data_IF_234058150785
#
_entry.id   IF_234058150785
#
_cell.length_a   1.000
_cell.length_b   1.000
_cell.length_c   1.000
_cell.angle_alpha   90.00
_cell.angle_beta   90.00
_cell.angle_gamma   90.00
#
_symmetry.space_group_name_H-M   'P 1'
#
loop_
_entity.id
_entity.type
_entity.pdbx_description
1 polymer ?
#
# COMPACT_ATOMS: atom_id res chain seq x y z
N UNK A 1 13.77 -0.99 -3.10
CA UNK A 1 13.53 -2.01 -3.85
C UNK A 1 13.21 -2.60 -4.79
N UNK A 2 12.12 -3.01 -4.56
CA UNK A 2 11.51 -4.44 -5.80
C UNK A 2 11.17 -3.06 -6.90
N UNK A 3 10.61 -2.12 -6.80
CA UNK A 3 10.35 -1.14 -7.42
C UNK A 3 11.61 -0.80 -8.61
N UNK A 4 12.29 -0.30 -8.06
CA UNK A 4 13.76 0.00 -8.51
C UNK A 4 14.33 -1.13 -9.23
N UNK A 5 14.48 -2.61 -8.60
CA UNK A 5 15.33 -3.22 -9.55
C UNK A 5 13.88 -3.85 -10.84
N UNK A 6 12.99 -3.86 -10.21
CA UNK A 6 11.64 -3.91 -11.68
C UNK A 6 12.26 -2.79 -12.67
N UNK A 7 12.81 -1.65 -12.41
CA UNK A 7 13.27 -0.53 -13.03
C UNK A 7 14.58 -0.93 -13.95
N UNK A 8 15.56 -0.90 -13.04
CA UNK A 8 16.78 -1.28 -13.69
C UNK A 8 17.53 -2.78 -14.16
N UNK A 9 16.33 -3.33 -14.03
CA UNK A 9 16.79 -5.25 -14.18
C UNK A 9 15.57 -5.69 -14.48
N UNK A 10 14.56 -5.26 -15.44
CA UNK A 10 13.31 -5.98 -15.48
C UNK A 10 13.65 -7.56 -16.14
N UNK A 11 14.31 -7.57 -16.25
CA UNK A 11 14.70 -9.21 -17.53
C UNK A 11 15.48 -9.75 -16.54
N UNK A 12 15.56 -9.07 -15.38
CA UNK A 12 16.07 -10.51 -14.21
C UNK A 12 14.99 -10.96 -13.14
N UNK A 13 14.72 -12.02 -12.66
CA UNK A 13 14.15 -12.66 -11.61
C UNK A 13 14.74 -11.70 -10.59
N UNK A 14 14.14 -10.56 -9.59
CA UNK A 14 14.15 -10.38 -8.27
C UNK A 14 14.36 -11.45 -7.05
N UNK A 15 15.24 -11.74 -6.19
CA UNK A 15 16.21 -12.21 -5.84
C UNK A 15 15.32 -12.57 -4.40
N UNK A 16 13.96 -11.98 -5.05
CA UNK A 16 12.68 -13.12 -3.80
C UNK A 16 11.53 -13.41 -4.96
N UNK A 17 11.47 -14.65 -4.18
CA UNK A 17 10.07 -15.25 -5.02
C UNK A 17 8.88 -14.73 -4.74
N UNK A 18 8.47 -14.37 -3.33
CA UNK A 18 7.23 -13.14 -2.97
C UNK A 18 7.72 -12.09 -1.93
N UNK A 19 6.54 -11.23 -1.72
CA UNK A 19 6.60 -10.08 -0.63
C UNK A 19 5.31 -9.96 -0.31
N UNK A 20 5.41 -9.62 0.91
CA UNK A 20 4.24 -9.11 1.82
C UNK A 20 4.56 -7.97 2.32
N UNK A 21 3.79 -7.33 2.00
CA UNK A 21 3.60 -5.28 2.40
C UNK A 21 2.62 -5.33 3.59
N UNK A 22 3.04 -4.98 4.53
CA UNK A 22 2.18 -4.57 5.91
C UNK A 22 1.92 -2.83 5.78
N UNK A 23 1.02 -1.99 5.60
CA UNK A 23 1.17 -0.76 6.21
C UNK A 23 1.63 -0.22 4.64
N UNK A 24 2.36 -0.77 3.80
CA UNK A 24 3.27 -0.65 2.98
C UNK A 24 3.51 0.65 1.76
N UNK A 25 3.67 1.86 1.42
CA UNK A 25 3.71 2.60 0.43
C UNK A 25 5.52 3.08 -0.59
N UNK A 26 5.62 3.81 -0.91
CA UNK A 26 6.08 4.43 -2.22
C UNK A 26 6.54 6.01 -1.68
N UNK A 27 7.42 6.45 -1.43
CA UNK A 27 7.53 7.69 -1.23
C UNK A 27 7.44 8.13 -2.75
N UNK A 28 6.82 9.55 -3.25
CA UNK A 28 7.12 10.73 -4.14
C UNK A 28 8.46 10.64 -4.89
N UNK A 29 9.27 10.75 -4.13
CA UNK A 29 10.47 10.91 -4.61
C UNK A 29 11.23 9.99 -5.26
N UNK A 30 11.23 8.80 -5.19
CA UNK A 30 11.31 6.97 -5.13
C UNK A 30 10.82 7.26 -6.61
N UNK A 31 8.71 7.32 -6.64
CA UNK A 31 8.28 7.15 -7.56
C UNK A 31 9.03 8.60 -9.19
N UNK A 32 9.11 9.63 -8.95
CA UNK A 32 10.01 10.39 -9.28
C UNK A 32 11.33 9.98 -10.15
N UNK A 33 12.22 9.75 -9.49
CA UNK A 33 13.39 8.97 -9.87
C UNK A 33 13.36 7.81 -10.82
N UNK A 34 11.99 7.14 -10.91
CA UNK A 34 11.37 5.73 -11.42
C UNK A 34 10.39 7.16 -12.63
N UNK A 35 11.20 7.52 -13.24
CA UNK A 35 10.36 8.18 -13.81
C UNK A 35 9.05 8.33 -14.21
N UNK A 36 7.87 7.96 -12.23
CA UNK A 36 6.84 8.29 -12.59
C UNK A 36 6.04 9.85 -12.40
N UNK A 37 5.15 10.03 -13.12
CA UNK A 37 5.14 11.54 -13.05
C UNK A 37 3.53 11.71 -12.20
N UNK A 38 4.09 12.37 -11.16
CA UNK A 38 3.81 12.46 -9.65
C UNK A 38 3.27 13.75 -9.67
N UNK A 39 1.57 13.74 -9.60
CA UNK A 39 0.81 14.72 -9.90
C UNK A 39 0.99 15.66 -8.18
N UNK A 40 0.83 16.93 -8.97
CA UNK A 40 -0.01 17.79 -7.14
C UNK A 40 -0.97 17.09 -6.55
N UNK A 41 -1.76 16.59 -6.52
CA UNK A 41 -3.01 16.01 -6.17
C UNK A 41 -2.40 14.63 -5.03
N UNK A 42 -1.02 13.61 -5.98
CA UNK A 42 -0.58 12.62 -5.45
C UNK A 42 0.27 12.74 -4.39
N UNK A 43 1.17 13.92 -4.28
CA UNK A 43 2.04 14.61 -2.80
C UNK A 43 0.96 15.25 -2.03
N UNK A 44 0.17 15.80 -2.25
CA UNK A 44 -1.20 16.08 -1.61
C UNK A 44 -1.27 14.96 -0.67
N UNK A 45 -1.70 14.29 -1.18
CA UNK A 45 -2.70 12.87 -0.40
C UNK A 45 -1.32 12.30 0.52
N UNK A 46 0.02 12.48 -0.11
CA UNK A 46 1.32 11.78 0.88
C UNK A 46 1.51 12.35 1.97
N UNK A 47 1.54 13.71 2.08
CA UNK A 47 1.72 15.08 2.62
C UNK A 47 0.42 15.06 4.13
N UNK A 48 -0.62 14.99 3.53
CA UNK A 48 -1.88 14.17 4.45
C UNK A 48 -1.82 13.55 5.13
N UNK A 49 -1.32 12.48 4.14
CA UNK A 49 -1.71 10.77 5.27
C UNK A 49 -0.18 10.67 5.82
N UNK A 50 1.25 11.30 5.60
CA UNK A 50 1.79 11.20 6.88
C UNK A 50 1.94 11.92 7.86
N UNK A 51 0.93 13.28 7.73
CA UNK A 51 0.34 14.51 8.79
C UNK A 51 -0.51 13.59 9.79
N UNK A 52 -1.46 13.19 8.91
CA UNK A 52 -2.34 12.07 9.68
C UNK A 52 -2.07 10.85 10.52
N UNK A 53 -0.68 9.94 10.19
CA UNK A 53 0.24 9.22 10.75
C UNK A 53 0.34 9.62 11.91
N UNK A 54 1.30 10.86 11.74
CA UNK A 54 2.47 11.51 12.92
C UNK A 54 1.52 11.31 13.91
N UNK A 55 0.02 12.33 13.81
CA UNK A 55 -0.86 12.87 14.63
C UNK A 55 -1.20 11.37 15.68
N UNK A 56 -2.22 10.48 14.52
CA UNK A 56 -2.23 9.36 15.55
C UNK A 56 -1.54 8.31 15.70
N UNK A 57 0.08 8.29 15.84
CA UNK A 57 1.02 7.48 16.43
C UNK A 57 1.56 8.02 17.25
N UNK A 58 1.28 9.99 17.55
CA UNK A 58 1.75 10.25 19.02
C UNK A 58 1.63 9.59 19.98
N UNK A 59 2.41 9.72 20.81
CA UNK A 59 1.82 8.91 22.77
C UNK A 59 0.35 9.91 22.98
N UNK A 60 0.03 11.02 22.98
CA UNK A 60 -0.98 11.70 23.31
C UNK A 60 -2.26 11.00 22.59
N UNK A 61 -1.99 10.99 21.42
CA UNK A 61 -3.08 9.80 20.71
C UNK A 61 -3.25 8.64 21.38
N UNK A 62 -2.05 7.80 21.60
CA UNK A 62 -2.04 6.34 22.01
C UNK A 62 -2.53 6.12 23.23
N UNK A 63 -2.38 7.52 24.33
CA UNK A 63 -2.52 7.23 25.79
C UNK A 63 -4.24 7.53 25.90
N UNK A 64 -4.59 8.90 24.73
CA UNK A 64 -6.19 9.29 25.40
C UNK A 64 -7.08 8.37 24.69
N UNK A 65 -7.03 8.00 23.49
CA UNK A 65 -7.79 7.36 22.46
C UNK A 65 -8.24 5.46 22.33
N UNK A 66 -6.95 5.35 22.62
CA UNK A 66 -6.28 3.96 22.46
C UNK A 66 -6.36 3.66 20.64
N UNK A 67 -6.92 2.54 20.25
CA UNK A 67 -7.12 1.87 19.64
C UNK A 67 -8.44 2.70 18.60
N UNK A 68 -9.25 3.73 19.32
CA UNK A 68 -10.16 4.52 18.43
C UNK A 68 -9.33 5.74 17.81
N UNK A 69 -8.22 5.53 18.47
CA UNK A 69 -7.22 6.93 17.56
C UNK A 69 -7.15 6.84 15.79
N UNK A 70 -7.68 5.86 15.66
CA UNK A 70 -8.14 5.13 13.85
C UNK A 70 -9.40 6.00 13.38
N UNK A 71 -10.33 5.66 13.85
CA UNK A 71 -11.71 6.17 13.77
C UNK A 71 -12.29 7.67 14.01
N UNK A 72 -11.62 8.57 14.72
CA UNK A 72 -11.65 9.79 15.10
C UNK A 72 -10.57 11.02 14.72
N UNK A 73 -10.23 11.17 13.64
CA UNK A 73 -9.26 12.12 13.06
C UNK A 73 -9.87 12.60 11.30
N UNK A 74 -9.37 13.81 11.31
CA UNK A 74 -9.39 14.82 10.35
C UNK A 74 -9.33 13.87 8.81
N UNK A 75 -8.13 12.79 9.08
CA UNK A 75 -8.07 11.54 7.91
C UNK A 75 -9.07 10.58 7.69
N UNK A 76 -9.97 10.42 8.38
CA UNK A 76 -11.05 9.55 8.24
C UNK A 76 -12.02 9.88 7.04
N UNK A 77 -12.42 11.03 7.40
CA UNK A 77 -12.82 12.13 6.33
C UNK A 77 -12.28 12.23 4.53
N UNK A 78 -11.24 11.96 4.51
CA UNK A 78 -10.25 12.31 3.40
C UNK A 78 -10.42 11.08 2.41
N UNK A 79 -11.20 9.95 2.58
CA UNK A 79 -11.33 9.09 1.97
C UNK A 79 -12.41 8.46 1.26
N UNK A 80 -13.32 8.72 0.78
CA UNK A 80 -14.32 8.46 0.35
C UNK A 80 -14.32 7.00 -0.23
N UNK A 81 -14.72 5.67 0.44
CA UNK A 81 -14.21 4.37 -0.34
C UNK A 81 -15.42 4.03 -1.52
N UNK A 82 -16.19 4.80 -1.75
CA UNK A 82 -17.38 4.72 -2.50
C UNK A 82 -16.90 5.80 -4.00
N UNK A 83 -15.73 6.61 -4.08
CA UNK A 83 -15.08 7.41 -4.50
C UNK A 83 -15.38 6.69 -5.47
N UNK A 84 -15.59 7.23 -6.85
CA UNK A 84 -15.23 6.42 -8.23
C UNK A 84 -14.02 6.55 -8.81
N UNK A 85 -13.30 5.75 -8.11
CA UNK A 85 -11.43 5.62 -8.72
C UNK A 85 -12.00 5.88 -10.32
N UNK A 86 -11.46 7.05 -11.10
CA UNK A 86 -11.35 7.31 -12.49
C UNK A 86 -10.61 6.23 -12.87
N UNK A 87 -10.87 6.08 -13.96
CA UNK A 87 -10.22 4.39 -15.02
C UNK A 87 -8.78 5.06 -14.91
N UNK A 88 -7.97 3.88 -13.74
CA UNK A 88 -6.38 4.22 -14.19
C UNK A 88 -5.72 5.27 -13.13
N UNK A 89 -6.62 5.87 -12.26
CA UNK A 89 -5.84 6.94 -11.53
C UNK A 89 -6.52 6.38 -10.01
N UNK A 90 -4.99 6.58 -9.28
CA UNK A 90 -5.35 5.64 -7.92
C UNK A 90 -4.69 7.11 -6.92
N UNK A 91 -5.43 7.98 -6.53
CA UNK A 91 -5.40 8.89 -5.48
C UNK A 91 -4.03 9.61 -6.11
N UNK A 92 -4.28 10.13 -7.53
CA UNK A 92 -3.19 11.62 -7.82
C UNK A 92 -2.26 10.74 -8.95
N UNK A 93 -1.98 9.23 -8.88
CA UNK A 93 -1.19 8.72 -9.44
C UNK A 93 -2.21 7.89 -11.01
N UNK A 94 -1.56 8.39 -12.76
CA UNK A 94 -2.33 8.10 -13.32
C UNK A 94 -1.21 6.70 -13.85
N UNK A 95 -2.00 5.43 -13.57
CA UNK A 95 -1.31 3.93 -13.93
C UNK A 95 -1.75 3.86 -15.40
N UNK A 96 -1.91 4.48 -16.20
CA UNK A 96 -2.29 4.27 -17.79
C UNK A 96 -0.85 5.11 -18.24
N UNK A 97 -0.20 5.30 -17.86
CA UNK A 97 1.06 6.26 -18.14
C UNK A 97 2.31 5.78 -17.51
N UNK A 98 2.15 5.07 -16.53
CA UNK A 98 3.45 4.35 -16.10
C UNK A 98 4.30 4.21 -17.10
N UNK A 99 5.64 4.00 -16.49
CA UNK A 99 7.06 3.90 -17.00
C UNK A 99 6.70 2.36 -17.75
N UNK A 100 6.89 1.64 -18.51
CA UNK A 100 7.31 0.13 -19.40
C UNK A 100 8.12 -0.16 -18.60
N UNK A 101 7.47 -1.30 -18.12
CA UNK A 101 7.89 -2.57 -17.15
C UNK A 101 8.29 -2.17 -15.81
N UNK A 102 7.72 -1.11 -15.16
CA UNK A 102 8.06 -1.03 -13.85
C UNK A 102 6.31 -1.69 -13.13
N UNK A 103 6.64 -2.87 -13.14
CA UNK A 103 5.61 -3.68 -12.62
C UNK A 103 6.47 -4.89 -11.73
N UNK A 104 6.20 -5.23 -10.60
CA UNK A 104 6.62 -6.24 -9.41
C UNK A 104 5.36 -7.26 -9.92
N UNK A 105 6.34 -8.47 -10.50
CA UNK A 105 5.70 -9.45 -11.09
C UNK A 105 5.58 -10.53 -10.28
N UNK A 106 6.05 -10.43 -9.10
CA UNK A 106 6.32 -12.03 -8.15
C UNK A 106 4.92 -11.97 -7.22
N UNK A 107 4.84 -12.93 -6.84
CA UNK A 107 3.47 -13.03 -5.99
C UNK A 107 3.29 -11.74 -4.97
N UNK A 108 2.52 -11.12 -4.80
CA UNK A 108 2.75 -9.92 -3.62
C UNK A 108 1.22 -10.20 -2.97
N UNK A 109 1.22 -9.41 -1.26
CA UNK A 109 0.28 -9.61 -0.61
C UNK A 109 0.34 -8.38 -0.19
N UNK A 110 -0.79 -7.31 -0.07
CA UNK A 110 -1.14 -5.85 0.72
C UNK A 110 -1.80 -6.24 1.18
N UNK A 111 -1.32 -5.96 2.91
CA UNK A 111 -1.91 -6.23 4.12
C UNK A 111 -2.26 -4.77 4.83
N UNK A 112 -3.63 -3.92 4.35
CA UNK A 112 -3.52 -2.66 5.25
C UNK A 112 -5.20 -2.17 6.03
N UNK A 113 -5.10 -1.49 6.31
CA UNK A 113 -6.70 -0.87 6.68
C UNK A 113 -7.24 0.06 6.37
N UNK A 114 -8.66 -0.08 5.75
CA UNK A 114 -9.20 1.09 4.89
C UNK A 114 -8.93 2.15 6.27
N UNK A 115 -8.90 2.68 7.52
CA UNK A 115 -9.01 3.58 8.75
C UNK A 115 -7.23 4.37 8.58
N UNK A 116 -6.38 3.24 8.04
CA UNK A 116 -5.40 3.93 8.24
C UNK A 116 -4.98 5.44 7.29
N UNK A 117 -4.32 6.19 7.67
CA UNK A 117 -4.00 7.80 7.16
C UNK A 117 -2.91 7.07 6.04
N UNK A 118 -2.56 5.87 5.78
CA UNK A 118 -1.32 5.71 4.33
C UNK A 118 -1.87 4.73 3.47
N UNK A 119 -3.15 4.42 3.62
CA UNK A 119 -4.54 3.85 2.68
C UNK A 119 -4.24 4.41 1.13
N UNK A 120 -4.15 5.31 0.95
CA UNK A 120 -3.56 5.59 -0.34
C UNK A 120 -2.22 5.59 -0.81
N UNK A 121 -1.23 5.48 0.12
CA UNK A 121 0.04 5.30 -0.19
C UNK A 121 0.16 3.27 -0.34
N UNK A 122 -0.53 2.60 0.21
CA UNK A 122 -1.00 1.08 0.33
C UNK A 122 -1.40 0.99 -0.67
N UNK A 123 -2.48 1.10 -1.09
CA UNK A 123 -2.96 1.19 -2.70
C UNK A 123 -2.46 0.95 -3.72
N UNK A 124 -1.54 2.49 -3.71
CA UNK A 124 -0.35 3.11 -4.55
C UNK A 124 0.06 1.84 -5.19
N UNK A 125 0.87 1.45 -4.36
CA UNK A 125 2.19 0.27 -4.25
C UNK A 125 1.56 -0.99 -4.42
N UNK A 126 0.29 -1.50 -4.36
CA UNK A 126 -0.62 -2.54 -4.74
C UNK A 126 -0.56 -1.93 -6.27
N UNK A 127 -0.70 -1.64 -6.47
CA UNK A 127 -1.08 -0.93 -7.85
C UNK A 127 0.17 -1.39 -9.49
N UNK A 128 1.32 -1.07 -8.55
CA UNK A 128 2.73 -1.52 -9.12
C UNK A 128 2.89 -2.93 -9.18
N UNK A 129 1.80 -3.91 -8.49
CA UNK A 129 2.41 -5.21 -8.27
C UNK A 129 1.23 -5.65 -9.81
N UNK A 130 1.76 -6.76 -10.38
CA UNK A 130 0.92 -7.67 -11.74
C UNK A 130 -0.14 -8.16 -10.63
N UNK A 131 -2.01 -7.75 -11.27
CA UNK A 131 -2.78 -7.99 -10.43
C UNK A 131 -3.02 -9.53 -10.82
N UNK A 132 -2.71 -10.28 -11.36
CA UNK A 132 -2.35 -11.73 -11.43
C UNK A 132 -2.17 -12.65 -10.55
N UNK A 133 -1.14 -11.85 -10.06
CA UNK A 133 -0.41 -12.90 -8.56
C UNK A 133 -0.22 -11.59 -7.37
N UNK A 134 -1.13 -10.89 -7.11
CA UNK A 134 -1.72 -10.17 -6.75
C UNK A 134 -2.81 -10.50 -5.62
N UNK A 135 -2.66 -10.32 -4.20
CA UNK A 135 -3.64 -10.45 -3.18
C UNK A 135 -3.62 -8.86 -2.36
N UNK A 136 -4.89 -8.44 -1.91
CA UNK A 136 -5.22 -7.00 -1.05
C UNK A 136 -5.82 -7.65 0.20
N UNK A 137 -5.51 -7.10 1.48
CA UNK A 137 -6.30 -7.55 2.26
C UNK A 137 -6.42 -6.41 3.31
N UNK A 138 -8.31 -5.90 3.48
CA UNK A 138 -8.11 -4.66 4.56
C UNK A 138 -8.98 -5.46 5.81
N UNK A 139 -8.01 -5.24 6.63
CA UNK A 139 -8.41 -5.93 8.15
C UNK A 139 -9.48 -4.44 8.66
N UNK A 140 -9.82 -3.33 8.21
CA UNK A 140 -11.26 -2.19 8.37
C UNK A 140 -9.92 -1.97 9.64
N UNK A 141 -9.13 -1.97 9.90
CA UNK A 141 -8.35 -0.82 11.33
C UNK A 141 -7.48 0.13 10.47
N UNK A 142 -6.64 0.59 11.30
CA UNK A 142 -5.39 2.06 10.99
C UNK A 142 -4.07 1.52 10.81
N UNK A 143 -3.52 2.10 11.06
CA UNK A 143 -2.01 1.41 10.68
C UNK A 143 -1.19 1.03 11.64
N UNK A 144 -1.57 -0.33 12.03
CA UNK A 144 -1.43 -1.59 12.69
C UNK A 144 -2.23 -2.74 12.67
N UNK A 145 -1.57 -3.90 12.84
CA UNK A 145 -2.26 -5.51 12.37
C UNK A 145 -3.20 -5.52 13.78
N UNK A 146 -4.65 -5.89 13.56
CA UNK A 146 -5.49 -5.73 14.67
C UNK A 146 -5.02 -7.53 15.26
N UNK A 147 -5.23 -7.38 16.77
CA UNK A 147 -4.51 -8.92 17.23
C UNK A 147 -6.29 -9.47 17.06
N UNK A 148 -6.88 -10.00 16.17
CA UNK A 148 -8.10 -10.32 16.34
C UNK A 148 -7.28 -11.78 15.28
N UNK A 149 -7.93 -12.75 15.85
CA UNK A 149 -7.63 -13.96 15.25
C UNK A 149 -7.84 -14.73 13.65
N UNK A 150 -9.45 -13.78 13.12
CA UNK A 150 -9.80 -13.95 12.00
C UNK A 150 -8.91 -13.00 10.95
N UNK A 151 -8.21 -12.04 11.35
CA UNK A 151 -7.27 -10.91 10.93
C UNK A 151 -5.92 -11.82 10.75
N UNK A 152 -5.43 -12.28 11.65
CA UNK A 152 -3.94 -13.43 11.89
C UNK A 152 -4.14 -14.52 10.79
N UNK A 153 -5.56 -14.96 11.14
CA UNK A 153 -5.76 -16.24 9.92
C UNK A 153 -5.78 -16.03 8.55
N UNK A 154 -6.24 -14.92 8.40
CA UNK A 154 -6.57 -14.44 7.25
C UNK A 154 -5.44 -13.83 6.54
N UNK A 155 -4.39 -13.37 7.27
CA UNK A 155 -2.86 -12.60 6.88
C UNK A 155 -2.17 -14.28 6.62
N UNK A 156 -2.04 -15.22 7.41
CA UNK A 156 -1.63 -16.48 6.92
C UNK A 156 -1.52 -17.36 5.81
N UNK A 157 -3.10 -17.52 5.84
CA UNK A 157 -3.27 -17.82 4.45
C UNK A 157 -2.93 -17.13 3.33
N UNK A 158 -2.55 -16.35 3.55
CA UNK A 158 -1.99 -15.10 2.50
C UNK A 158 -0.81 -15.42 2.11
N UNK A 159 0.38 -15.58 3.33
CA UNK A 159 1.34 -15.88 2.98
C UNK A 159 1.61 -16.81 2.54
N UNK A 160 0.85 -18.28 2.77
CA UNK A 160 1.02 -19.46 2.90
C UNK A 160 0.79 -18.96 1.14
N UNK A 161 -0.30 -18.85 0.70
CA UNK A 161 -0.46 -18.90 -0.83
C UNK A 161 0.48 -18.04 -1.66
N UNK A 162 1.24 -16.99 -1.13
CA UNK A 162 2.45 -16.09 -1.44
C UNK A 162 3.65 -17.16 -1.79
N UNK A 163 3.73 -17.48 -0.78
CA UNK A 163 4.65 -19.04 -0.61
C UNK A 163 4.96 -20.10 -1.88
N UNK A 164 3.81 -20.21 -1.75
CA UNK A 164 3.30 -21.39 -2.66
C UNK A 164 3.55 -21.45 -3.83
N UNK A 165 2.50 -19.97 -4.35
CA UNK A 165 2.80 -19.34 -5.82
C UNK A 165 4.37 -18.49 -6.27
N UNK A 166 4.81 -18.04 -5.45
CA UNK A 166 6.55 -18.28 -5.34
C UNK A 166 7.19 -19.25 -5.74
N UNK A 167 7.25 -20.72 -5.60
CA UNK A 167 7.87 -21.61 -6.14
C UNK A 167 7.79 -21.57 -7.58
N UNK A 168 6.55 -21.23 -8.02
CA UNK A 168 6.57 -20.85 -9.68
C UNK A 168 7.09 -20.11 -10.53
N UNK A 169 7.85 -19.50 -9.82
CA UNK A 169 9.07 -17.94 -10.21
C UNK A 169 9.82 -18.50 -9.85
#
# INVERSE_FOLDING_TARGET
>A
MLLCHAAEAPEVPPPFKCAIFICGGVQPAILEDLGVDVTPEAREWDERSKKGLQEMAGTEAIVSRGADRWTTGPHVNAFDPNAEIKAGDVFGLDFTRMPKGLKIRIPTVHVFGSMDPRFPASTQLAWFCDERVRRMFDHGGGHDVPRRKDVSEGIAGLVEWAAVMGKKF
#
